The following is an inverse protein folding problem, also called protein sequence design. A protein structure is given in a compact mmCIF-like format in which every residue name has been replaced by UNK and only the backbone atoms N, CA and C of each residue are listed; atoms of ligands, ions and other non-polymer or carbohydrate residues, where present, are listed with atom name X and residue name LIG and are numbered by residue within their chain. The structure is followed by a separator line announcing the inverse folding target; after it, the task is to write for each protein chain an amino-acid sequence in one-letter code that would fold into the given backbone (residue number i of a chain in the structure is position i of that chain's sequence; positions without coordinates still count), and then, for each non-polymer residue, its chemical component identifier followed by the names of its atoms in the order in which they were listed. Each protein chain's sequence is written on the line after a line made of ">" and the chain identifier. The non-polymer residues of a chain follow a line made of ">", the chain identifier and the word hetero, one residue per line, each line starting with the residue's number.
data_IF_366508286218
#
_entry.id   IF_366508286218
#
_cell.length_a   1.000
_cell.length_b   1.000
_cell.length_c   1.000
_cell.angle_alpha   90.00
_cell.angle_beta   90.00
_cell.angle_gamma   90.00
#
_symmetry.space_group_name_H-M   'P 1'
#
loop_
_entity.id
_entity.type
_entity.pdbx_description
1 polymer ?
#
# COMPACT_ATOMS: atom_id res chain seq x y z
N UNK A 1 30.82 1.33 4.66
CA UNK A 1 30.32 2.24 3.79
C UNK A 1 29.87 1.59 2.87
N UNK A 2 31.19 1.24 1.68
CA UNK A 2 30.54 -0.01 0.75
C UNK A 2 29.46 -0.63 0.58
N UNK A 3 29.33 -1.39 1.72
CA UNK A 3 28.22 -2.75 1.60
C UNK A 3 26.93 -1.81 2.13
N UNK A 4 26.64 -1.11 2.80
CA UNK A 4 24.91 -0.43 3.23
C UNK A 4 24.80 -0.01 1.58
N UNK A 5 25.90 0.91 0.94
CA UNK A 5 25.34 1.80 -0.39
C UNK A 5 25.22 0.54 -1.43
N UNK A 6 26.18 -0.79 -1.32
CA UNK A 6 25.41 -1.89 -2.29
C UNK A 6 24.40 -2.76 -1.99
N UNK A 7 23.81 -2.73 -0.84
CA UNK A 7 22.28 -3.37 -0.13
C UNK A 7 20.75 -2.18 -0.48
N UNK A 8 21.80 -1.10 -0.79
CA UNK A 8 20.65 0.20 -0.54
C UNK A 8 20.54 0.05 -2.07
N UNK A 9 21.27 0.11 -3.22
CA UNK A 9 21.06 -0.43 -4.93
C UNK A 9 20.55 -1.72 -5.10
N UNK A 10 21.23 -2.65 -4.30
CA UNK A 10 20.51 -3.97 -4.82
C UNK A 10 19.24 -3.73 -4.31
N UNK A 11 18.52 -3.37 -3.18
CA UNK A 11 17.26 -3.48 -2.60
C UNK A 11 16.70 -2.09 -2.75
N UNK A 12 16.76 -1.11 -3.79
CA UNK A 12 16.71 0.44 -4.28
C UNK A 12 14.40 0.03 -3.81
N UNK A 13 14.31 -1.07 -4.62
CA UNK A 13 12.90 -0.95 -5.61
C UNK A 13 12.20 -1.21 -3.95
N UNK A 14 12.39 -2.07 -3.33
CA UNK A 14 12.06 -2.34 -1.47
C UNK A 14 12.18 -1.17 -0.83
N UNK A 15 13.16 -0.38 -0.58
CA UNK A 15 13.21 0.57 -0.34
C UNK A 15 12.62 1.68 -0.50
N UNK A 16 12.07 1.88 -1.47
CA UNK A 16 11.04 3.02 -2.23
C UNK A 16 9.92 2.95 -1.75
N UNK A 17 9.56 1.28 -1.97
CA UNK A 17 8.45 1.20 -1.34
C UNK A 17 7.86 1.38 -0.57
N UNK A 18 8.85 1.25 0.62
CA UNK A 18 8.69 1.45 2.18
C UNK A 18 8.59 3.02 2.27
N UNK A 19 9.44 3.58 1.99
CA UNK A 19 9.39 5.07 1.85
C UNK A 19 8.24 5.70 1.73
N UNK A 20 7.66 5.28 0.05
CA UNK A 20 6.54 5.72 -0.42
C UNK A 20 5.32 5.46 0.66
N UNK A 21 5.23 4.02 0.93
CA UNK A 21 4.36 3.21 1.67
C UNK A 21 3.78 4.45 3.19
N UNK A 22 5.07 4.65 3.99
CA UNK A 22 5.38 5.60 5.04
C UNK A 22 4.48 6.82 4.45
N UNK A 23 4.70 7.42 3.13
CA UNK A 23 4.19 8.70 3.15
C UNK A 23 2.76 8.53 2.38
N UNK A 24 2.07 7.22 2.38
CA UNK A 24 0.63 6.96 1.64
C UNK A 24 -0.16 6.72 3.11
N UNK A 25 0.82 6.40 4.15
CA UNK A 25 -0.23 6.33 5.15
C UNK A 25 0.12 7.98 6.00
N UNK A 26 0.73 8.76 5.70
CA UNK A 26 0.69 9.91 6.11
C UNK A 26 -0.51 10.84 5.74
N UNK A 27 -0.66 10.36 4.10
CA UNK A 27 -1.57 10.57 3.29
C UNK A 27 -2.81 10.55 3.92
N UNK A 28 -3.25 9.06 3.86
CA UNK A 28 -4.53 8.70 4.77
C UNK A 28 -4.57 9.54 5.70
N UNK A 29 -3.88 9.31 7.06
CA UNK A 29 -4.20 9.83 8.13
C UNK A 29 -4.68 11.67 8.03
N UNK A 30 -3.82 12.24 7.29
CA UNK A 30 -3.86 14.00 7.14
C UNK A 30 -5.20 14.53 6.13
N UNK A 31 -5.41 13.39 4.88
CA UNK A 31 -6.73 13.71 4.55
C UNK A 31 -7.27 13.38 5.40
N UNK A 32 -7.87 12.06 6.26
CA UNK A 32 -8.84 11.46 6.92
C UNK A 32 -9.61 12.75 8.06
N UNK A 33 -8.16 13.40 8.40
CA UNK A 33 -8.33 14.78 9.41
C UNK A 33 -9.03 16.28 9.00
N UNK A 34 -8.50 16.08 7.64
CA UNK A 34 -9.33 17.27 7.09
C UNK A 34 -10.46 16.98 6.99
N UNK A 35 -11.05 15.52 6.33
CA UNK A 35 -12.19 15.48 6.61
C UNK A 35 -12.80 15.43 7.13
N UNK A 36 -12.87 15.00 8.83
CA UNK A 36 -13.27 15.39 9.91
C UNK A 36 -13.64 16.35 10.95
N UNK A 37 -12.39 17.02 10.92
CA UNK A 37 -11.65 17.73 11.63
C UNK A 37 -12.66 19.64 10.61
N UNK A 38 -12.41 19.55 9.49
CA UNK A 38 -12.04 20.89 8.69
C UNK A 38 -13.51 20.84 7.81
N UNK A 39 -13.82 19.35 7.09
CA UNK A 39 -14.79 19.51 6.73
C UNK A 39 -16.08 18.97 7.11
N UNK A 40 -16.34 18.58 8.32
CA UNK A 40 -17.15 18.08 8.95
C UNK A 40 -17.89 17.09 8.43
N UNK A 41 -17.48 15.92 7.57
CA UNK A 41 -17.86 15.21 6.95
C UNK A 41 -17.48 13.48 7.85
N UNK A 42 -18.81 12.74 7.89
CA UNK A 42 -18.76 11.98 8.40
C UNK A 42 -17.66 10.68 8.66
N UNK A 43 -17.16 10.06 9.64
CA UNK A 43 -16.70 9.59 9.80
C UNK A 43 -16.18 8.62 8.73
N UNK A 44 -17.07 7.64 8.38
CA UNK A 44 -17.27 6.15 8.10
C UNK A 44 -16.84 6.92 6.17
N UNK A 45 -17.25 8.37 5.55
CA UNK A 45 -17.64 8.65 4.42
C UNK A 45 -16.00 9.41 4.46
N UNK A 46 -15.13 9.56 5.29
CA UNK A 46 -13.84 10.31 5.51
C UNK A 46 -12.75 8.63 5.30
N UNK A 47 -13.11 7.85 6.32
CA UNK A 47 -12.24 6.68 5.91
C UNK A 47 -12.18 6.11 4.06
N UNK A 48 -13.34 6.26 3.80
CA UNK A 48 -13.60 5.63 2.19
C UNK A 48 -12.66 6.94 1.31
N UNK A 49 -12.97 8.10 1.91
CA UNK A 49 -12.22 8.95 0.94
C UNK A 49 -10.91 9.03 1.01
N UNK A 50 -10.27 9.11 2.47
CA UNK A 50 -8.85 8.70 2.85
C UNK A 50 -8.08 7.78 2.39
N UNK A 51 -8.48 6.36 2.13
CA UNK A 51 -8.33 4.94 1.41
C UNK A 51 -7.93 5.65 0.14
N UNK A 52 -8.92 6.18 -0.59
CA UNK A 52 -9.31 6.15 -2.18
C UNK A 52 -7.50 7.32 -2.36
N UNK A 53 -7.70 8.45 -1.63
CA UNK A 53 -6.69 9.07 -1.99
C UNK A 53 -5.22 8.79 -1.30
N UNK A 54 -5.15 7.88 -0.16
CA UNK A 54 -3.89 6.96 -0.16
C UNK A 54 -3.76 6.32 -1.13
N UNK A 55 -4.76 5.74 -1.50
CA UNK A 55 -4.20 4.11 -2.92
C UNK A 55 -4.33 5.02 -4.03
N UNK A 56 -4.27 5.99 -4.67
CA UNK A 56 -4.16 6.54 -5.66
C UNK A 56 -2.97 7.13 -5.18
N UNK A 57 -2.44 8.00 -4.90
CA UNK A 57 -0.94 8.52 -4.13
C UNK A 57 -0.04 7.46 -4.39
N UNK A 58 -0.28 5.84 -3.45
CA UNK A 58 0.56 4.54 -3.76
C UNK A 58 0.51 4.16 -5.42
N UNK A 59 -0.08 4.37 -5.97
CA UNK A 59 -0.50 3.86 -6.85
C UNK A 59 0.30 4.76 -7.81
N UNK A 60 0.51 6.25 -7.83
CA UNK A 60 1.46 7.14 -8.71
C UNK A 60 2.94 6.89 -8.12
N UNK A 61 2.85 6.89 -6.93
CA UNK A 61 4.57 7.12 -6.37
C UNK A 61 4.62 5.55 -7.36
N UNK A 62 4.09 4.72 -6.51
CA UNK A 62 4.89 3.28 -7.03
C UNK A 62 5.19 3.15 -8.74
N UNK A 63 4.33 3.48 -9.31
CA UNK A 63 4.36 3.26 -10.97
C UNK A 63 5.64 4.12 -11.41
N UNK A 64 5.68 5.70 -10.89
CA UNK A 64 6.48 6.44 -11.54
C UNK A 64 8.12 5.83 -10.55
N UNK A 65 8.35 5.95 -9.39
CA UNK A 65 9.49 6.03 -8.72
C UNK A 65 9.78 4.89 -8.16
N UNK A 66 9.01 3.85 -8.07
CA UNK A 66 9.67 2.29 -7.16
C UNK A 66 9.45 1.13 -8.44
N UNK A 67 8.49 1.20 -9.14
CA UNK A 67 8.25 -0.40 -10.89
C UNK A 67 8.59 0.72 -11.20
N UNK A 68 8.41 2.01 -11.75
CA UNK A 68 9.08 2.55 -13.21
C UNK A 68 8.35 1.83 -14.04
N UNK A 69 7.16 2.15 -14.10
CA UNK A 69 6.05 1.45 -15.11
C UNK A 69 6.48 1.98 -16.27
N UNK A 70 6.37 1.56 -17.47
CA UNK A 70 6.59 1.84 -19.05
C UNK A 70 5.19 1.91 -19.74
N UNK A 71 4.03 1.84 -19.05
CA UNK A 71 2.51 1.60 -19.26
C UNK A 71 2.36 3.17 -19.83
N UNK A 72 2.05 3.27 -21.28
CA UNK A 72 1.17 4.52 -21.98
C UNK A 72 0.47 4.38 -22.26
N UNK A 73 -1.10 5.41 -22.33
CA UNK A 73 -2.18 5.42 -23.24
C UNK A 73 -3.20 5.01 -21.75
N UNK A 74 -4.17 5.47 -22.38
CA UNK A 74 -5.75 5.06 -21.19
C UNK A 74 -5.26 4.09 -21.18
N UNK A 75 -5.81 2.98 -21.81
CA UNK A 75 -6.13 1.48 -21.71
C UNK A 75 -4.88 0.50 -21.07
N UNK A 76 -3.73 1.18 -21.22
CA UNK A 76 -2.72 0.19 -20.06
C UNK A 76 -3.02 0.63 -18.53
N UNK A 77 -2.92 1.70 -18.48
CA UNK A 77 -2.97 3.00 -17.68
C UNK A 77 -3.99 2.20 -16.54
N UNK A 78 -5.41 2.82 -17.28
CA UNK A 78 -6.31 1.93 -16.50
C UNK A 78 -6.51 0.68 -15.81
N UNK A 79 -5.84 -0.39 -16.80
CA UNK A 79 -5.79 -1.81 -16.26
C UNK A 79 -4.87 -1.98 -15.16
N UNK A 80 -3.76 -1.31 -15.55
CA UNK A 80 -2.56 -1.17 -13.99
C UNK A 80 -3.20 -0.40 -13.45
N UNK A 81 -3.98 0.29 -12.78
CA UNK A 81 -4.59 0.86 -11.71
C UNK A 81 -5.71 0.03 -11.40
N UNK A 82 -6.28 -0.92 -12.26
CA UNK A 82 -7.26 -1.72 -12.23
C UNK A 82 -6.51 -3.00 -10.99
N UNK A 83 -5.55 -3.26 -11.87
CA UNK A 83 -4.70 -4.47 -10.90
C UNK A 83 -4.07 -3.82 -9.52
N UNK A 84 -3.59 -2.54 -9.36
CA UNK A 84 -3.29 -2.05 -7.95
C UNK A 84 -4.36 -1.50 -7.16
N UNK A 85 -5.43 -1.41 -7.54
CA UNK A 85 -6.26 -1.60 -6.41
C UNK A 85 -6.99 -2.72 -6.26
N UNK A 86 -7.15 -3.70 -7.22
CA UNK A 86 -7.78 -4.83 -6.70
C UNK A 86 -6.94 -5.52 -5.60
N UNK A 87 -5.33 -5.32 -5.72
CA UNK A 87 -4.37 -6.09 -5.21
C UNK A 87 -4.63 -5.36 -3.34
N UNK A 88 -5.04 -4.04 -3.65
CA UNK A 88 -4.74 -3.20 -2.33
C UNK A 88 -6.16 -3.88 -1.32
N UNK A 89 -7.50 -4.55 -2.33
CA UNK A 89 -8.46 -4.65 -2.32
C UNK A 89 -8.28 -6.09 -1.25
N UNK A 90 -7.34 -6.86 -2.08
CA UNK A 90 -6.99 -8.60 -1.60
C UNK A 90 -6.29 -8.58 -0.19
N UNK A 91 -4.86 -7.54 -0.07
CA UNK A 91 -4.43 -7.45 0.79
C UNK A 91 -5.27 -6.75 2.11
N UNK A 92 -6.29 -6.33 1.66
CA UNK A 92 -7.02 -5.51 3.30
C UNK A 92 -7.81 -6.54 3.88
N UNK A 93 -8.06 -7.80 3.16
CA UNK A 93 -9.01 -9.03 3.47
C UNK A 93 -8.38 -10.09 3.93
N UNK A 94 -6.98 -10.01 2.94
CA UNK A 94 -5.80 -10.96 4.01
C UNK A 94 -5.66 -10.83 5.38
N UNK A 95 -5.19 -8.92 5.52
CA UNK A 95 -5.02 -8.50 7.06
C UNK A 95 -6.05 -8.71 7.96
N UNK A 96 -7.56 -8.49 7.42
CA UNK A 96 -8.90 -9.03 8.10
C UNK A 96 -8.89 -10.13 8.68
N UNK A 97 -8.54 -11.09 8.04
CA UNK A 97 -8.47 -12.46 8.14
C UNK A 97 -7.13 -12.99 8.79
N UNK A 98 -6.29 -12.46 9.24
CA UNK A 98 -4.81 -12.53 10.14
C UNK A 98 -5.37 -11.98 11.54
N UNK A 99 -6.46 -10.50 11.05
CA UNK A 99 -6.72 -10.14 12.43
C UNK A 99 -7.74 -11.01 13.41
N UNK A 100 -8.67 -11.55 12.70
CA UNK A 100 -9.35 -12.68 13.01
C UNK A 100 -9.00 -13.83 13.47
N UNK A 101 -7.95 -14.22 12.89
CA UNK A 101 -7.46 -15.91 13.50
C UNK A 101 -6.49 -14.97 14.65
N UNK A 102 -5.71 -14.37 14.24
CA UNK A 102 -4.86 -14.00 15.90
C UNK A 102 -5.43 -13.25 16.81
N UNK A 103 -6.77 -12.70 17.10
CA UNK A 103 -7.18 -11.92 17.93
C UNK A 103 -8.49 -13.08 18.77
N UNK A 104 -8.97 -13.65 17.59
CA UNK A 104 -10.61 -14.52 17.95
C UNK A 104 -10.14 -15.64 18.34
N UNK A 105 -9.77 -16.65 17.49
CA UNK A 105 -9.14 -17.51 17.37
C UNK A 105 -7.96 -17.94 18.19
N UNK A 106 -6.80 -17.17 18.64
CA UNK A 106 -5.65 -17.58 19.14
C UNK A 106 -5.68 -16.80 20.29
N UNK A 107 -6.12 -15.59 20.63
CA UNK A 107 -6.54 -14.95 21.46
C UNK A 107 -5.01 -14.19 21.65
N UNK A 108 -4.76 -14.19 20.86
CA UNK A 108 -3.14 -13.22 20.86
C UNK A 108 -3.32 -11.61 20.71
N UNK A 109 -2.60 -10.50 21.36
CA UNK A 109 -2.56 -9.56 21.68
C UNK A 109 -3.51 -8.65 20.16
N UNK A 110 -4.24 -7.74 20.53
CA UNK A 110 -4.91 -7.18 18.73
C UNK A 110 -3.47 -6.27 18.26
N UNK A 111 -2.45 -5.83 19.05
CA UNK A 111 -1.75 -4.90 18.57
C UNK A 111 -0.73 -5.26 17.84
N UNK A 112 -0.23 -6.73 18.88
CA UNK A 112 0.89 -8.03 17.89
C UNK A 112 0.11 -8.77 16.85
N UNK A 113 -0.83 -8.75 16.99
CA UNK A 113 -1.36 -9.15 15.11
C UNK A 113 -1.12 -8.10 14.52
N UNK A 114 -2.04 -6.98 14.99
CA UNK A 114 -1.63 -5.94 13.85
C UNK A 114 -0.33 -5.63 13.11
N UNK A 115 0.56 -5.39 14.34
CA UNK A 115 2.10 -5.50 13.74
C UNK A 115 2.41 -6.53 12.49
N UNK A 116 1.96 -7.39 13.03
CA UNK A 116 2.43 -9.08 12.38
C UNK A 116 1.32 -8.62 10.77
N UNK A 117 0.41 -8.60 11.06
CA UNK A 117 -0.32 -8.42 9.77
C UNK A 117 0.07 -7.53 8.91
N UNK A 118 0.52 -6.30 9.34
CA UNK A 118 0.87 -5.37 8.44
C UNK A 118 1.98 -5.08 7.66
N UNK A 119 2.86 -6.07 8.21
CA UNK A 119 4.05 -6.75 7.89
C UNK A 119 4.14 -7.71 6.43
N UNK A 120 3.09 -8.65 7.06
CA UNK A 120 2.37 -9.46 5.98
C UNK A 120 2.25 -8.82 4.89
N UNK A 121 1.23 -7.86 4.76
CA UNK A 121 0.43 -6.97 4.14
C UNK A 121 1.43 -6.26 3.25
N UNK A 122 2.74 -5.90 3.73
CA UNK A 122 3.51 -4.43 2.92
C UNK A 122 4.25 -6.13 1.89
N UNK A 123 4.57 -6.74 2.42
CA UNK A 123 4.91 -7.58 1.59
C UNK A 123 4.23 -8.08 0.08
N UNK A 124 3.58 -8.56 0.64
CA UNK A 124 2.60 -9.09 -0.48
C UNK A 124 2.01 -8.21 -1.43
N UNK A 125 1.63 -6.77 -0.73
CA UNK A 125 1.57 -5.85 -1.54
C UNK A 125 2.32 -5.25 -2.43
N UNK A 126 4.04 -5.41 -1.98
CA UNK A 126 5.16 -5.33 -3.26
C UNK A 126 5.31 -6.10 -3.98
N UNK A 127 5.02 -7.66 -3.43
CA UNK A 127 5.14 -8.80 -4.27
C UNK A 127 4.00 -8.64 -5.30
N UNK A 128 2.64 -8.43 -4.82
CA UNK A 128 1.42 -8.68 -6.24
C UNK A 128 2.17 -7.00 -6.96
N UNK A 129 2.31 -5.70 -6.28
CA UNK A 129 2.59 -4.53 -6.95
C UNK A 129 4.41 -5.03 -8.02
N UNK A 130 4.98 -6.08 -7.79
CA UNK A 130 6.23 -6.26 -8.35
C UNK A 130 5.62 -7.20 -9.94
N UNK A 131 5.08 -7.90 -9.44
CA UNK A 131 5.08 -9.69 -10.06
C UNK A 131 3.89 -9.26 -11.15
N UNK A 132 2.71 -8.56 -10.88
CA UNK A 132 1.10 -8.61 -11.19
C UNK A 132 1.26 -6.90 -12.03
N UNK A 133 1.16 -6.21 -11.26
CA UNK A 133 0.59 -4.53 -11.16
C UNK A 133 1.56 -3.81 -12.64
N UNK A 134 3.01 -3.75 -12.12
CA UNK A 134 4.18 -3.14 -12.62
C UNK A 134 5.11 -4.30 -12.88
N UNK A 135 4.52 -5.55 -13.50
CA UNK A 135 5.15 -6.35 -14.07
C UNK A 135 5.98 -6.19 -15.93
N UNK A 136 7.17 -6.01 -15.68
CA UNK A 136 8.18 -5.50 -16.94
C UNK A 136 8.25 -6.59 -17.92
N UNK A 137 7.89 -6.09 -18.79
CA UNK A 137 7.98 -7.80 -19.84
C UNK A 137 9.17 -7.17 -20.56
N UNK A 138 9.69 -8.34 -20.54
CA UNK A 138 11.50 -8.58 -20.67
C UNK A 138 11.39 -8.55 -22.86
#
# INVERSE_FOLDING_TARGET
>A
MGKIKELLIKYKELVLYVVFGVLTTVVSYVSYWIFTDFLHIPYMVSTALSWVLSVAFAYVTNRKWVFESRAHGFVPILTEAAKFFASRIASGFMEMGMMFIGVDLLHVNDKIVKLVANVFVILANYILSKLVVFRKKK
#
